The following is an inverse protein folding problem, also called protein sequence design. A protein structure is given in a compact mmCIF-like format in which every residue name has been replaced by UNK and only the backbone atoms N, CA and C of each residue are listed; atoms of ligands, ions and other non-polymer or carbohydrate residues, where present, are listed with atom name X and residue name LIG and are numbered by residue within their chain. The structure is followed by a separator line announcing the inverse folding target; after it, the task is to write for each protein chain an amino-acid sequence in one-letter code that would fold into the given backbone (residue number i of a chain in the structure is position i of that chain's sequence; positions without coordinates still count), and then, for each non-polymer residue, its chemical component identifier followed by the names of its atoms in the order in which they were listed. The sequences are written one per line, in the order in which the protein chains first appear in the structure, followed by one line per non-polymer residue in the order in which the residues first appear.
data_IF_377508528828
#
_entry.id   IF_377508528828
#
_cell.length_a   1.000
_cell.length_b   1.000
_cell.length_c   1.000
_cell.angle_alpha   90.00
_cell.angle_beta   90.00
_cell.angle_gamma   90.00
#
_symmetry.space_group_name_H-M   'P 1'
#
loop_
_entity.id
_entity.type
_entity.pdbx_description
1 polymer ?
#
# COMPACT_ATOMS: atom_id res chain seq x y z
N UNK A 1 -1.90 16.32 12.30
CA UNK A 1 -0.44 16.35 12.35
C UNK A 1 0.12 17.62 11.95
N UNK A 2 1.42 17.65 12.68
CA UNK A 2 2.27 18.99 12.28
C UNK A 2 2.88 19.45 10.77
N UNK A 3 2.87 20.28 9.98
CA UNK A 3 3.55 20.50 9.02
C UNK A 3 4.89 21.29 9.14
N UNK A 4 6.16 21.07 8.58
CA UNK A 4 6.95 21.57 8.47
C UNK A 4 7.11 22.40 6.83
N UNK A 5 8.26 22.77 7.06
CA UNK A 5 8.21 24.12 5.44
C UNK A 5 9.96 23.11 5.28
N UNK A 6 10.45 22.39 4.54
CA UNK A 6 11.47 22.11 3.89
C UNK A 6 11.58 23.17 2.56
N UNK A 7 13.18 23.63 2.68
CA UNK A 7 13.53 24.22 1.48
C UNK A 7 14.46 22.93 0.80
N UNK A 8 13.76 23.08 -0.38
CA UNK A 8 14.70 21.75 -1.69
C UNK A 8 15.01 22.49 -2.94
N UNK A 9 16.26 22.10 -3.09
CA UNK A 9 17.07 22.69 -4.75
C UNK A 9 16.40 21.72 -5.63
N UNK A 10 15.50 21.76 -6.41
CA UNK A 10 15.11 21.31 -7.61
C UNK A 10 15.66 21.91 -9.20
N UNK A 11 16.09 20.79 -9.95
CA UNK A 11 16.56 21.70 -11.73
C UNK A 11 15.23 22.22 -11.95
N UNK A 12 15.89 23.29 -13.39
CA UNK A 12 14.36 23.81 -13.65
C UNK A 12 13.80 23.32 -14.53
N UNK A 13 14.25 22.54 -15.28
CA UNK A 13 14.05 21.27 -16.55
C UNK A 13 12.79 20.36 -15.69
N UNK A 14 13.24 19.46 -14.51
CA UNK A 14 12.37 19.36 -13.89
C UNK A 14 11.18 19.73 -13.12
N UNK A 15 11.49 21.03 -12.95
CA UNK A 15 10.24 22.03 -12.41
C UNK A 15 9.23 21.94 -13.31
N UNK A 16 9.70 22.49 -14.63
CA UNK A 16 8.96 22.39 -16.08
C UNK A 16 8.19 21.59 -16.32
N UNK A 17 8.79 20.03 -16.13
CA UNK A 17 8.08 18.82 -16.61
C UNK A 17 6.71 18.45 -15.66
N UNK A 18 7.34 18.55 -14.82
CA UNK A 18 6.41 18.63 -13.15
C UNK A 18 5.20 18.98 -13.38
N UNK A 19 5.53 20.84 -14.23
CA UNK A 19 4.71 21.47 -14.19
C UNK A 19 3.65 20.87 -15.13
N UNK A 20 4.27 20.95 -16.61
CA UNK A 20 2.91 20.55 -17.68
C UNK A 20 2.76 19.09 -17.42
N UNK A 21 2.63 18.30 -16.24
CA UNK A 21 1.73 17.37 -15.72
C UNK A 21 1.01 17.46 -14.65
N UNK A 22 1.42 18.45 -14.08
CA UNK A 22 0.19 19.00 -12.58
C UNK A 22 -0.77 19.84 -13.05
N UNK A 23 -0.08 21.02 -13.79
CA UNK A 23 -1.15 22.26 -13.82
C UNK A 23 -0.29 23.15 -13.16
N UNK A 24 -1.04 24.36 -13.13
CA UNK A 24 -0.88 25.35 -11.69
C UNK A 24 -1.39 24.53 -10.34
N UNK A 25 -0.29 25.28 -9.64
CA UNK A 25 -0.84 25.25 -8.55
C UNK A 25 -0.60 23.38 -7.68
N UNK A 26 -0.23 22.29 -8.47
CA UNK A 26 -0.42 20.84 -8.52
C UNK A 26 1.12 20.75 -7.81
N UNK A 27 2.11 21.27 -7.71
CA UNK A 27 3.23 20.93 -7.24
C UNK A 27 3.51 20.16 -6.48
N UNK A 28 3.32 20.85 -5.00
CA UNK A 28 3.28 20.44 -3.92
C UNK A 28 2.52 18.95 -3.62
N UNK A 29 1.84 18.95 -3.89
CA UNK A 29 0.39 18.15 -3.71
C UNK A 29 1.29 16.84 -4.63
N UNK A 30 1.62 16.96 -6.14
CA UNK A 30 2.46 15.82 -6.31
C UNK A 30 3.76 15.83 -5.55
N UNK A 31 4.92 16.11 -5.07
CA UNK A 31 6.30 15.88 -4.49
C UNK A 31 5.69 15.23 -3.26
N UNK A 32 4.06 15.57 -2.90
CA UNK A 32 4.33 15.10 -1.36
C UNK A 32 3.60 13.40 -1.48
N UNK A 33 2.87 12.95 -2.74
CA UNK A 33 2.52 12.04 -3.31
C UNK A 33 3.58 11.02 -3.63
N UNK A 34 4.27 11.54 -4.42
CA UNK A 34 5.36 11.07 -4.91
C UNK A 34 6.38 10.69 -3.51
N UNK A 35 6.97 11.68 -2.87
CA UNK A 35 7.88 11.09 -1.79
C UNK A 35 6.81 10.17 -0.46
N UNK A 36 5.79 9.81 -0.18
CA UNK A 36 4.61 9.27 0.19
C UNK A 36 4.78 7.75 -0.68
N UNK A 37 4.64 7.59 -1.41
CA UNK A 37 4.71 6.47 -2.58
C UNK A 37 6.24 6.36 -2.55
N UNK A 38 7.21 6.34 -2.79
CA UNK A 38 9.04 6.03 -2.61
C UNK A 38 9.09 5.57 -1.09
N UNK A 39 8.59 6.62 -0.42
CA UNK A 39 8.82 5.78 1.20
C UNK A 39 8.51 4.59 1.30
N UNK A 40 7.13 4.66 1.13
CA UNK A 40 6.32 3.18 1.24
C UNK A 40 6.98 2.45 0.30
N UNK A 41 7.17 2.33 -1.36
CA UNK A 41 8.27 1.90 -2.23
C UNK A 41 9.14 1.26 -1.21
N UNK A 42 10.46 1.97 -0.71
CA UNK A 42 11.38 1.56 -0.18
C UNK A 42 11.14 0.37 0.93
N UNK A 43 10.16 1.07 2.16
CA UNK A 43 10.34 0.26 3.35
C UNK A 43 9.65 -1.44 2.73
N UNK A 44 8.70 -1.47 1.84
CA UNK A 44 8.66 -2.74 1.39
C UNK A 44 9.92 -3.42 0.71
N UNK A 45 10.52 -2.76 0.43
CA UNK A 45 11.99 -3.64 -0.42
C UNK A 45 12.81 -3.52 0.67
N UNK A 46 12.68 -3.04 1.53
CA UNK A 46 13.60 -3.17 2.81
C UNK A 46 13.30 -4.20 3.29
N UNK A 47 11.46 -4.44 3.60
CA UNK A 47 11.00 -5.72 4.22
C UNK A 47 11.20 -7.12 3.53
N UNK A 48 11.36 -6.87 2.24
CA UNK A 48 11.38 -8.02 1.05
C UNK A 48 12.91 -8.74 1.13
N UNK A 49 13.41 -7.23 1.14
CA UNK A 49 14.94 -8.09 1.39
C UNK A 49 15.81 -8.48 3.03
N UNK A 50 14.38 -8.66 3.53
CA UNK A 50 14.55 -8.53 5.07
C UNK A 50 14.94 -10.52 5.28
N UNK A 51 15.62 -10.60 5.80
CA UNK A 51 16.08 -12.24 6.53
C UNK A 51 14.64 -12.74 7.19
N UNK A 52 13.54 -11.81 7.87
CA UNK A 52 12.55 -12.71 8.51
C UNK A 52 11.32 -13.14 7.60
N UNK A 53 11.00 -13.79 7.68
CA UNK A 53 9.81 -14.50 6.75
C UNK A 53 8.71 -13.57 6.53
N UNK A 54 8.18 -13.47 5.96
CA UNK A 54 6.75 -12.73 5.07
C UNK A 54 5.51 -13.26 5.90
N UNK A 55 5.56 -14.66 5.74
CA UNK A 55 4.58 -15.12 6.16
C UNK A 55 4.84 -16.53 6.66
N UNK A 56 4.63 -17.45 7.60
CA UNK A 56 4.98 -18.36 8.67
C UNK A 56 3.71 -19.05 8.13
N UNK A 57 3.41 -20.40 8.25
CA UNK A 57 2.60 -21.23 8.37
C UNK A 57 2.04 -21.70 9.57
N UNK A 58 3.32 -21.60 10.95
CA UNK A 58 2.75 -21.53 11.79
C UNK A 58 1.73 -20.69 12.64
N UNK A 59 1.45 -19.37 11.92
CA UNK A 59 0.70 -18.10 12.18
C UNK A 59 -0.22 -18.22 11.86
N UNK A 60 -0.39 -18.88 10.77
CA UNK A 60 -2.04 -19.31 9.82
C UNK A 60 -2.12 -20.82 9.81
N UNK A 61 -3.08 -21.00 10.87
CA UNK A 61 -3.36 -22.61 11.07
C UNK A 61 -4.84 -22.82 10.60
N UNK A 62 -5.38 -21.84 10.15
CA UNK A 62 -7.05 -21.84 9.65
C UNK A 62 -6.64 -22.15 8.20
N UNK A 63 -5.14 -22.24 7.51
CA UNK A 63 -4.87 -22.42 6.18
C UNK A 63 -4.37 -23.90 6.14
N UNK A 64 -3.81 -24.73 7.13
CA UNK A 64 -3.25 -25.83 7.16
C UNK A 64 -3.97 -26.92 6.28
N UNK A 65 -5.19 -26.66 5.95
CA UNK A 65 -5.66 -27.74 5.01
C UNK A 65 -6.26 -27.36 3.61
N UNK A 66 -5.04 -26.40 3.15
CA UNK A 66 -5.06 -25.29 1.83
C UNK A 66 -6.03 -24.28 1.91
N UNK A 67 -5.85 -23.17 1.02
CA UNK A 67 -6.60 -22.05 1.06
C UNK A 67 -7.74 -22.03 0.22
N UNK A 68 -8.27 -23.11 -0.45
CA UNK A 68 -9.07 -23.87 -1.14
C UNK A 68 -10.49 -24.11 0.13
N UNK A 69 -10.22 -24.80 0.94
CA UNK A 69 -11.29 -25.16 1.87
C UNK A 69 -11.06 -24.61 2.63
N UNK A 70 -10.74 -23.17 3.27
CA UNK A 70 -10.84 -21.99 3.77
C UNK A 70 -12.02 -21.18 3.43
N UNK A 71 -11.55 -20.89 1.94
CA UNK A 71 -12.30 -20.02 1.00
C UNK A 71 -13.35 -20.88 1.00
N UNK A 72 -14.16 -21.92 0.54
CA UNK A 72 -15.38 -23.18 0.97
C UNK A 72 -15.99 -22.58 2.04
N UNK A 73 -14.93 -22.84 3.12
CA UNK A 73 -15.86 -22.38 4.29
C UNK A 73 -16.41 -21.13 4.68
N UNK A 74 -15.59 -20.29 4.25
CA UNK A 74 -16.03 -18.88 4.53
C UNK A 74 -17.23 -18.17 3.85
N UNK A 75 -17.06 -18.89 2.51
CA UNK A 75 -18.30 -18.52 1.47
C UNK A 75 -19.56 -19.02 1.96
N UNK A 76 -19.32 -20.23 2.51
CA UNK A 76 -20.82 -20.91 3.21
C UNK A 76 -20.94 -20.53 4.40
N UNK A 77 -20.24 -19.56 4.86
CA UNK A 77 -20.53 -18.83 6.14
C UNK A 77 -21.34 -17.61 5.90
N UNK A 78 -20.85 -16.92 5.00
CA UNK A 78 -21.52 -15.53 4.58
C UNK A 78 -23.04 -15.92 3.79
N UNK A 79 -22.74 -16.95 3.09
CA UNK A 79 -24.38 -17.03 2.39
C UNK A 79 -25.53 -17.80 3.55
N UNK A 80 -25.28 -18.62 4.47
CA UNK A 80 -25.98 -18.98 5.94
C UNK A 80 -26.14 -17.76 6.47
N UNK A 81 -25.68 -16.20 6.47
CA UNK A 81 -25.37 -15.14 7.29
C UNK A 81 -26.70 -14.72 6.86
N UNK A 82 -26.44 -14.67 4.90
CA UNK A 82 -27.01 -13.90 4.00
C UNK A 82 -28.71 -14.30 4.50
N UNK A 83 -28.62 -15.65 4.45
CA UNK A 83 -30.25 -16.49 4.15
C UNK A 83 -30.92 -16.30 5.71
N UNK A 84 -30.19 -16.31 6.83
CA UNK A 84 -30.53 -16.03 8.59
C UNK A 84 -31.45 -14.00 8.22
N UNK A 85 -30.91 -13.01 7.92
CA UNK A 85 -30.72 -11.98 7.48
C UNK A 85 -32.09 -11.31 6.70
N UNK A 86 -32.99 -13.07 5.99
CA UNK A 86 -34.11 -12.46 4.94
C UNK A 86 -34.98 -13.02 5.89
#
# INVERSE_FOLDING_TARGET
MSTHRAHILLPDDLLQEIDALVGPRGRSSFLVETARNEVRRRKLLQYLEGKNPAWRDEDHPELANGSASWVRKLRKENETRGRKKR
#
